data_IF_892676154001
#
_entry.id   IF_892676154001
#
_cell.length_a   1.000
_cell.length_b   1.000
_cell.length_c   1.000
_cell.angle_alpha   90.00
_cell.angle_beta   90.00
_cell.angle_gamma   90.00
#
_symmetry.space_group_name_H-M   'P 1'
#
loop_
_entity.id
_entity.type
_entity.pdbx_description
1 polymer ?
#
# COMPACT_ATOMS: atom_id res chain seq x y z
N UNK A 1 8.26 -20.65 -9.37
CA UNK A 1 7.44 -20.94 -8.27
C UNK A 1 6.76 -19.68 -7.73
N UNK A 2 7.29 -18.28 -8.14
CA UNK A 2 6.67 -17.40 -7.78
C UNK A 2 5.23 -17.11 -8.44
N UNK A 3 4.79 -17.59 -9.58
CA UNK A 3 3.31 -17.57 -10.29
C UNK A 3 2.58 -18.17 -9.68
N UNK A 4 2.96 -19.29 -9.57
CA UNK A 4 1.72 -20.52 -8.97
C UNK A 4 1.63 -19.82 -7.33
N UNK A 5 2.43 -19.25 -6.21
CA UNK A 5 2.11 -18.98 -5.27
C UNK A 5 1.54 -17.35 -5.13
N UNK A 6 1.21 -16.83 -6.67
CA UNK A 6 0.75 -15.66 -6.03
C UNK A 6 -0.58 -16.10 -6.74
N UNK A 7 -0.69 -16.76 -7.38
CA UNK A 7 -2.18 -17.70 -7.88
C UNK A 7 -2.94 -17.92 -6.66
N UNK A 8 -2.22 -18.65 -5.67
CA UNK A 8 -2.90 -19.17 -4.67
C UNK A 8 -2.96 -18.43 -4.22
N UNK A 9 -2.25 -17.14 -3.72
CA UNK A 9 -2.93 -16.46 -1.92
C UNK A 9 -3.85 -15.30 -3.40
N UNK A 10 -3.52 -14.90 -4.19
CA UNK A 10 -4.77 -14.04 -5.32
C UNK A 10 -5.98 -15.06 -4.68
N UNK A 11 -6.43 -16.48 -4.80
CA UNK A 11 -7.46 -17.14 -4.67
C UNK A 11 -7.83 -16.87 -3.34
N UNK A 12 -7.10 -16.99 -2.24
CA UNK A 12 -7.44 -17.28 -0.51
C UNK A 12 -7.56 -15.96 -0.04
N UNK A 13 -6.86 -14.65 -0.86
CA UNK A 13 -6.85 -13.33 -0.68
C UNK A 13 -8.55 -12.69 -1.09
N UNK A 14 -8.59 -13.41 -1.95
CA UNK A 14 -10.17 -13.19 -2.50
C UNK A 14 -11.02 -13.80 -1.74
N UNK A 15 -11.29 -15.35 -1.27
CA UNK A 15 -11.77 -15.48 -0.59
C UNK A 15 -12.08 -14.90 0.32
N UNK A 16 -11.12 -14.39 1.52
CA UNK A 16 -10.74 -14.38 2.54
C UNK A 16 -11.44 -12.95 2.22
N UNK A 17 -11.31 -11.76 1.74
CA UNK A 17 -11.98 -10.66 1.21
C UNK A 17 -13.29 -10.87 0.87
N UNK A 18 -14.15 -12.00 0.36
CA UNK A 18 -15.41 -12.33 0.87
C UNK A 18 -15.66 -13.22 1.36
N UNK A 19 -15.27 -12.59 2.72
CA UNK A 19 -16.03 -13.81 3.93
C UNK A 19 -16.94 -12.87 4.69
N UNK A 20 -18.28 -13.48 4.76
CA UNK A 20 -19.34 -12.68 6.16
C UNK A 20 -18.99 -12.27 7.19
N UNK A 21 -18.52 -11.22 7.53
CA UNK A 21 -17.64 -10.87 8.93
C UNK A 21 -18.72 -10.84 10.09
N UNK A 22 -18.65 -11.29 11.18
CA UNK A 22 -19.00 -10.97 12.45
C UNK A 22 -18.39 -9.70 12.61
N UNK A 23 -19.08 -8.31 13.63
CA UNK A 23 -18.56 -7.51 14.16
C UNK A 23 -17.20 -8.23 15.22
N UNK A 24 -16.15 -7.39 14.96
CA UNK A 24 -14.81 -8.19 15.85
C UNK A 24 -15.10 -7.18 16.98
N UNK A 25 -14.52 -7.67 17.96
CA UNK A 25 -14.51 -7.37 19.71
C UNK A 25 -13.27 -6.39 19.01
N UNK A 26 -12.90 -5.48 20.23
CA UNK A 26 -12.33 -4.34 19.93
C UNK A 26 -10.95 -4.92 20.52
N UNK A 27 -10.40 -5.84 21.29
CA UNK A 27 -9.36 -7.11 21.36
C UNK A 27 -9.32 -7.72 20.18
N UNK A 28 -9.94 -8.17 19.44
CA UNK A 28 -9.74 -9.03 18.28
C UNK A 28 -9.35 -8.25 16.85
N UNK A 29 -9.78 -6.83 16.93
CA UNK A 29 -9.45 -5.91 15.91
C UNK A 29 -7.98 -5.10 16.19
N UNK A 30 -7.86 -4.90 17.94
CA UNK A 30 -6.51 -4.49 17.75
C UNK A 30 -5.71 -5.59 17.54
N UNK A 31 -5.62 -6.87 17.96
CA UNK A 31 -4.65 -7.98 17.89
C UNK A 31 -4.39 -8.10 16.39
N UNK A 32 -5.47 -8.24 15.71
CA UNK A 32 -5.53 -8.43 13.93
C UNK A 32 -4.84 -7.38 13.07
N UNK A 33 -5.10 -6.48 13.60
CA UNK A 33 -4.59 -4.87 13.20
C UNK A 33 -2.53 -5.04 13.30
N UNK A 34 -2.30 -5.54 14.72
CA UNK A 34 -0.59 -5.73 14.75
C UNK A 34 -0.71 -6.82 14.07
N UNK A 35 -0.40 -7.63 13.63
CA UNK A 35 -0.07 -8.86 13.13
C UNK A 35 0.21 -8.38 12.10
N UNK A 36 -0.23 -7.31 10.91
CA UNK A 36 0.27 -6.88 9.46
C UNK A 36 1.22 -5.84 9.63
N UNK A 37 0.89 -4.75 10.75
CA UNK A 37 1.81 -3.84 11.17
C UNK A 37 3.27 -4.29 11.70
N UNK A 38 3.28 -5.38 12.54
CA UNK A 38 4.41 -6.19 12.62
C UNK A 38 5.12 -6.63 11.35
N UNK A 39 4.33 -7.20 10.71
CA UNK A 39 4.98 -8.26 9.20
C UNK A 39 5.59 -7.18 8.55
N UNK A 40 4.79 -5.83 8.23
CA UNK A 40 5.30 -5.59 7.46
C UNK A 40 6.60 -4.25 7.87
N UNK A 41 6.42 -3.85 9.41
CA UNK A 41 7.61 -3.22 10.29
C UNK A 41 8.57 -4.08 10.34
N UNK A 42 9.09 -4.82 10.09
CA UNK A 42 9.93 -6.05 9.81
C UNK A 42 10.40 -5.60 8.68
N UNK A 43 10.03 -6.09 7.48
CA UNK A 43 10.25 -5.54 6.05
C UNK A 43 10.85 -3.90 5.70
N UNK A 44 10.21 -2.86 6.95
CA UNK A 44 10.75 -1.56 7.08
C UNK A 44 12.24 -1.76 7.54
N UNK A 45 11.71 -2.67 8.91
CA UNK A 45 13.57 -2.77 9.71
C UNK A 45 14.18 -2.89 8.68
N UNK A 46 14.25 -4.15 8.35
CA UNK A 46 15.47 -4.68 7.22
C UNK A 46 15.88 -3.88 6.28
N UNK A 47 15.02 -2.86 5.88
CA UNK A 47 15.31 -1.84 4.92
C UNK A 47 16.18 -0.90 5.53
N UNK A 48 16.44 -0.98 6.63
CA UNK A 48 17.53 -0.11 7.40
C UNK A 48 19.12 -0.52 7.14
N UNK A 49 19.25 -1.74 7.33
CA UNK A 49 20.94 -2.52 7.15
C UNK A 49 21.24 -2.94 5.69
N UNK A 50 20.37 -2.54 4.92
CA UNK A 50 20.78 -3.22 3.16
C UNK A 50 22.35 -2.17 2.99
N UNK A 51 22.17 -0.97 3.38
CA UNK A 51 23.74 -0.16 2.93
C UNK A 51 24.66 -0.02 4.10
N UNK A 52 24.60 -0.92 5.18
CA UNK A 52 25.46 -1.07 6.17
C UNK A 52 26.60 -1.51 6.17
N UNK A 53 27.64 -1.04 6.26
CA UNK A 53 29.30 -2.02 6.09
C UNK A 53 29.42 -2.94 6.99
N UNK A 54 29.70 -4.23 5.97
CA UNK A 54 30.58 -5.21 6.41
C UNK A 54 31.36 -5.51 7.58
N UNK A 55 31.12 -5.60 9.12
CA UNK A 55 31.52 -5.91 10.03
C UNK A 55 31.13 -4.83 10.63
N UNK A 56 30.29 -4.44 10.80
CA UNK A 56 29.49 -3.85 12.22
C UNK A 56 28.90 -4.71 13.18
N UNK A 57 28.83 -4.56 14.46
CA UNK A 57 28.52 -5.38 15.32
C UNK A 57 26.98 -5.29 15.52
N UNK A 58 26.50 -4.43 14.77
CA UNK A 58 25.01 -4.55 14.97
C UNK A 58 24.43 -5.01 13.84
N UNK A 59 25.28 -5.21 12.89
CA UNK A 59 24.61 -5.72 11.90
C UNK A 59 24.73 -7.32 11.84
N UNK A 60 25.76 -7.70 12.02
CA UNK A 60 26.28 -9.04 12.37
C UNK A 60 25.61 -9.77 13.40
N UNK A 61 24.97 -8.49 14.72
CA UNK A 61 23.65 -9.04 15.26
C UNK A 61 22.20 -9.41 15.07
N UNK A 62 21.53 -8.74 13.94
CA UNK A 62 20.74 -8.68 13.31
C UNK A 62 20.57 -9.43 12.20
N UNK A 63 21.85 -9.59 11.30
CA UNK A 63 22.18 -10.17 9.83
C UNK A 63 21.08 -11.65 10.33
N UNK A 64 20.72 -12.80 11.02
CA UNK A 64 20.10 -13.80 10.64
C UNK A 64 18.56 -13.45 10.33
N UNK A 65 18.10 -12.24 11.12
CA UNK A 65 16.67 -11.91 11.01
C UNK A 65 16.46 -11.34 9.76
N UNK A 66 17.79 -10.08 9.27
CA UNK A 66 17.56 -9.77 8.27
C UNK A 66 17.39 -10.56 6.58
N UNK A 67 17.99 -11.06 6.95
CA UNK A 67 18.58 -12.64 5.95
C UNK A 67 17.37 -13.23 5.72
N UNK A 68 16.82 -13.74 6.71
CA UNK A 68 15.57 -14.50 6.41
C UNK A 68 14.41 -13.62 6.00
N UNK A 69 14.42 -12.41 6.31
CA UNK A 69 13.49 -11.58 6.17
C UNK A 69 13.73 -11.40 4.24
N UNK A 70 15.18 -11.44 3.85
CA UNK A 70 15.50 -11.43 2.87
C UNK A 70 15.67 -12.68 1.67
N UNK A 71 14.48 -13.54 2.27
CA UNK A 71 14.75 -14.93 1.74
C UNK A 71 15.97 -16.14 1.76
N UNK A 72 16.54 -15.72 3.04
CA UNK A 72 17.45 -16.72 3.48
C UNK A 72 17.19 -17.79 4.35
N UNK A 73 16.01 -18.41 4.33
CA UNK A 73 15.41 -19.12 5.15
C UNK A 73 14.27 -19.56 5.50
N UNK A 74 13.89 -20.90 6.10
CA UNK A 74 12.80 -21.39 6.35
C UNK A 74 12.19 -21.29 7.48
N UNK A 75 10.82 -20.80 7.54
CA UNK A 75 9.45 -20.48 6.00
C UNK A 75 10.12 -19.33 5.29
N UNK A 76 9.45 -19.54 4.40
CA UNK A 76 9.58 -18.16 3.71
C UNK A 76 9.17 -17.18 4.21
N UNK A 77 10.00 -15.79 4.14
CA UNK A 77 9.04 -14.80 4.98
C UNK A 77 8.50 -13.74 3.78
N UNK A 78 8.29 -14.03 2.67
CA UNK A 78 7.10 -14.08 1.85
C UNK A 78 5.70 -15.09 2.02
N UNK A 79 5.69 -16.21 2.57
CA UNK A 79 4.51 -16.64 3.09
C UNK A 79 3.97 -16.42 4.67
N UNK A 80 4.96 -15.39 5.40
CA UNK A 80 4.52 -14.50 6.81
C UNK A 80 3.98 -13.56 6.43
N UNK A 81 4.07 -12.92 4.82
CA UNK A 81 4.11 -11.55 4.29
C UNK A 81 2.23 -11.86 3.74
N UNK A 82 2.34 -12.77 3.18
CA UNK A 82 0.94 -12.99 2.43
C UNK A 82 0.12 -13.88 3.45
N UNK A 83 0.37 -14.07 4.89
CA UNK A 83 -0.70 -14.59 5.74
C UNK A 83 -0.91 -13.60 6.82
N UNK A 84 -0.19 -12.22 6.56
CA UNK A 84 -0.26 -11.16 7.52
C UNK A 84 -1.51 -10.35 6.83
N UNK A 85 -1.06 -10.31 4.88
CA UNK A 85 -2.18 -9.83 4.13
C UNK A 85 -3.37 -10.06 4.27
N UNK A 86 -3.77 -11.12 4.39
CA UNK A 86 -4.87 -11.97 4.43
C UNK A 86 -5.83 -11.67 5.99
N UNK A 87 -4.85 -11.81 7.39
CA UNK A 87 -5.35 -11.34 8.40
C UNK A 87 -5.46 -9.92 8.31
N UNK A 88 -4.46 -9.44 7.50
CA UNK A 88 -4.89 -7.27 7.42
C UNK A 88 -6.06 -7.19 6.72
N UNK A 89 -6.72 -8.02 5.58
CA UNK A 89 -7.95 -7.87 5.27
C UNK A 89 -9.07 -8.11 5.59
N UNK A 90 -9.12 -8.81 6.42
CA UNK A 90 -10.25 -8.85 7.49
C UNK A 90 -10.04 -7.73 8.65
N UNK A 91 -8.69 -7.51 9.09
CA UNK A 91 -8.99 -6.26 10.20
C UNK A 91 -9.06 -5.53 9.31
N UNK A 92 -8.86 -4.71 7.91
CA UNK A 92 -9.79 -3.70 7.38
C UNK A 92 -10.93 -3.60 7.31
N UNK A 93 -11.43 -4.83 6.68
CA UNK A 93 -13.27 -4.59 6.72
C UNK A 93 -13.74 -4.56 7.68
N UNK A 94 -13.14 -5.14 8.91
CA UNK A 94 -13.77 -4.78 10.51
C UNK A 94 -13.87 -3.34 10.73
N UNK A 95 -12.46 -2.81 10.94
CA UNK A 95 -12.06 -1.61 11.42
C UNK A 95 -12.83 -0.31 10.17
N UNK A 96 -12.67 -0.76 9.28
CA UNK A 96 -13.45 0.56 8.46
C UNK A 96 -15.38 0.21 8.16
N UNK A 97 -15.46 -0.79 8.56
CA UNK A 97 -17.29 -1.52 8.58
C UNK A 97 -17.20 -1.30 7.37
N UNK A 98 -16.52 -2.25 6.65
CA UNK A 98 -16.94 -1.86 4.94
C UNK A 98 -17.94 -2.92 4.85
N UNK A 99 -19.01 -2.84 3.84
CA UNK A 99 -20.50 -3.85 3.66
C UNK A 99 -20.10 -4.81 3.13
N UNK A 100 -20.39 -5.79 3.77
CA UNK A 100 -20.29 -7.17 2.72
C UNK A 100 -20.64 -6.68 1.06
N UNK A 101 -21.79 -5.87 0.39
CA UNK A 101 -21.65 -5.68 -0.64
C UNK A 101 -20.98 -5.25 -1.30
N UNK A 102 -20.17 -4.39 -0.49
CA UNK A 102 -19.08 -3.50 -1.14
C UNK A 102 -17.75 -4.42 -1.60
N UNK A 103 -17.74 -5.15 -0.71
CA UNK A 103 -16.71 -6.14 -0.74
C UNK A 103 -16.72 -7.27 -1.94
N UNK A 104 -17.59 -8.02 -2.38
CA UNK A 104 -18.25 -8.60 -3.25
C UNK A 104 -17.92 -7.64 -4.31
N UNK A 105 -18.25 -6.36 -4.62
CA UNK A 105 -17.82 -5.70 -5.68
C UNK A 105 -16.96 -5.28 -5.82
N UNK A 106 -15.79 -5.35 -4.89
CA UNK A 106 -14.65 -4.94 -5.23
C UNK A 106 -13.42 -6.16 -5.40
N UNK A 107 -14.03 -7.57 -5.64
CA UNK A 107 -13.22 -8.52 -4.89
C UNK A 107 -12.42 -8.79 -6.09
N UNK A 108 -12.81 -8.12 -7.33
CA UNK A 108 -12.21 -8.96 -8.98
C UNK A 108 -10.92 -7.82 -8.97
N UNK A 109 -10.86 -6.75 -8.12
CA UNK A 109 -9.49 -6.05 -7.74
C UNK A 109 -8.14 -7.51 -7.70
N UNK A 110 -8.34 -8.18 -6.67
CA UNK A 110 -7.30 -9.15 -6.52
C UNK A 110 -7.03 -9.68 -7.83
N UNK A 111 -7.76 -10.48 -8.67
CA UNK A 111 -7.39 -11.10 -9.61
C UNK A 111 -6.87 -10.39 -10.65
N UNK A 112 -7.53 -9.20 -11.02
CA UNK A 112 -7.10 -8.51 -11.71
C UNK A 112 -5.67 -7.79 -11.80
N UNK A 113 -5.49 -7.52 -10.32
CA UNK A 113 -3.84 -6.76 -10.34
C UNK A 113 -2.66 -8.22 -10.45
N UNK A 114 -3.32 -9.92 -10.04
CA UNK A 114 -2.22 -10.68 -10.26
C UNK A 114 -2.21 -11.22 -11.93
N UNK A 115 -2.97 -10.86 -12.06
CA UNK A 115 -3.34 -10.93 -14.07
C UNK A 115 -2.37 -10.24 -14.47
N UNK A 116 -2.71 -8.46 -14.08
CA UNK A 116 -1.26 -7.76 -14.65
C UNK A 116 -0.26 -8.11 -14.69
N UNK A 117 0.15 -8.55 -12.80
CA UNK A 117 1.26 -8.42 -12.29
C UNK A 117 2.17 -9.68 -13.08
N UNK A 118 1.09 -10.92 -13.58
CA UNK A 118 1.51 -12.18 -14.55
C UNK A 118 2.43 -11.51 -15.99
N UNK A 119 1.26 -10.86 -16.89
CA UNK A 119 1.12 -10.26 -17.87
C UNK A 119 2.35 -9.75 -17.89
N UNK A 120 2.43 -8.21 -17.18
CA UNK A 120 3.81 -7.73 -17.26
C UNK A 120 5.26 -8.52 -17.25
N UNK A 121 4.85 -9.77 -16.07
CA UNK A 121 6.45 -9.91 -15.92
C UNK A 121 6.26 -11.01 -17.34
N UNK A 122 5.60 -11.61 -17.34
CA UNK A 122 5.72 -12.41 -18.40
C UNK A 122 6.10 -11.66 -20.34
N UNK A 123 5.33 -10.70 -20.44
CA UNK A 123 5.71 -9.66 -21.77
C UNK A 123 6.94 -9.13 -21.38
N UNK A 124 7.59 -7.68 -20.39
CA UNK A 124 8.45 -7.55 -20.15
C UNK A 124 9.66 -7.82 -19.37
N UNK A 125 9.68 -8.91 -18.84
CA UNK A 125 10.39 -9.35 -18.07
C UNK A 125 10.56 -8.89 -16.53
N UNK A 126 9.97 -7.76 -16.59
CA UNK A 126 9.88 -6.62 -15.38
C UNK A 126 9.18 -7.03 -14.35
N UNK A 127 9.21 -6.30 -13.54
CA UNK A 127 8.39 -6.34 -11.92
C UNK A 127 7.45 -5.12 -12.73
N UNK A 128 5.83 -5.47 -12.01
CA UNK A 128 4.67 -3.87 -12.18
C UNK A 128 5.76 -2.45 -11.85
N UNK A 129 6.47 -2.78 -11.15
CA UNK A 129 7.25 -1.61 -10.40
C UNK A 129 7.76 -0.88 -11.16
N UNK A 130 8.84 -1.71 -11.47
CA UNK A 130 9.74 -1.33 -12.37
C UNK A 130 9.20 -0.83 -13.73
N UNK A 131 8.16 -1.75 -14.17
CA UNK A 131 7.49 -1.59 -15.82
C UNK A 131 6.80 -0.08 -15.54
N UNK A 132 5.70 0.05 -14.24
CA UNK A 132 5.33 1.33 -14.47
C UNK A 132 5.93 2.60 -13.86
N UNK A 133 7.51 2.31 -13.42
CA UNK A 133 7.80 3.50 -13.45
C UNK A 133 9.14 4.10 -14.52
N UNK A 134 9.10 3.10 -15.17
CA UNK A 134 10.06 3.28 -16.58
C UNK A 134 9.08 4.06 -17.34
N UNK A 135 7.66 3.69 -17.67
CA UNK A 135 6.85 3.49 -18.46
C UNK A 135 5.46 4.94 -18.88
N UNK A 136 5.62 5.37 -17.43
CA UNK A 136 4.81 6.55 -16.73
C UNK A 136 6.00 7.44 -16.10
N UNK A 137 5.46 9.26 -15.85
CA UNK A 137 5.79 9.79 -15.00
C UNK A 137 5.31 9.86 -14.17
N UNK A 138 5.94 10.02 -13.18
CA UNK A 138 5.64 9.87 -11.51
C UNK A 138 4.04 10.92 -11.21
N UNK A 139 3.44 12.11 -11.70
CA UNK A 139 2.15 12.90 -11.81
C UNK A 139 1.02 11.94 -13.09
N UNK A 140 1.56 11.37 -13.87
CA UNK A 140 0.68 10.11 -14.76
C UNK A 140 0.51 9.27 -14.26
N UNK A 141 1.16 8.23 -13.47
CA UNK A 141 1.15 7.48 -12.38
C UNK A 141 -0.14 7.51 -11.33
N UNK A 142 0.35 8.84 -10.71
CA UNK A 142 -0.63 9.11 -9.64
C UNK A 142 -2.00 9.33 -9.82
N UNK A 143 -2.16 10.32 -11.36
CA UNK A 143 -3.45 10.66 -12.15
C UNK A 143 -4.07 9.50 -12.11
N UNK A 144 -3.56 8.39 -12.94
CA UNK A 144 -4.32 7.23 -12.99
C UNK A 144 -4.33 6.75 -11.95
N UNK A 145 -3.53 6.16 -11.27
CA UNK A 145 -4.45 5.73 -9.81
C UNK A 145 -5.07 6.19 -8.88
N UNK A 146 -5.42 7.83 -9.19
CA UNK A 146 -6.41 8.77 -8.70
C UNK A 146 -7.69 8.60 -9.41
N UNK A 147 -7.45 8.14 -10.76
CA UNK A 147 -9.15 7.97 -11.78
C UNK A 147 -9.73 6.48 -11.15
N UNK A 148 -8.54 5.52 -11.00
CA UNK A 148 -9.16 4.37 -11.34
C UNK A 148 -10.02 4.51 -9.61
N UNK A 149 -8.89 4.75 -8.41
CA UNK A 149 -9.61 4.97 -7.17
C UNK A 149 -10.80 5.57 -7.04
N UNK A 150 -11.00 6.80 -7.74
CA UNK A 150 -12.32 7.91 -8.28
C UNK A 150 -13.41 6.89 -8.59
N UNK A 151 -12.96 5.95 -9.36
CA UNK A 151 -14.29 5.40 -10.36
C UNK A 151 -14.58 4.09 -9.04
N UNK A 152 -13.63 3.04 -8.46
CA UNK A 152 -13.73 2.46 -7.58
C UNK A 152 -14.55 3.29 -6.56
N UNK A 153 -14.36 4.41 -6.21
CA UNK A 153 -15.52 5.10 -5.01
C UNK A 153 -16.84 5.33 -5.39
N UNK A 154 -17.05 5.50 -6.55
CA UNK A 154 -18.00 5.84 -7.46
C UNK A 154 -19.11 4.69 -7.74
N UNK A 155 -18.58 3.49 -8.43
CA UNK A 155 -18.80 2.46 -8.44
C UNK A 155 -19.13 1.49 -7.46
N UNK A 156 -18.74 1.83 -6.61
CA UNK A 156 -19.08 0.49 -5.26
C UNK A 156 -19.75 0.98 -4.56
N UNK A 157 -20.58 -0.08 -3.74
CA UNK A 157 -22.28 0.10 -3.62
C UNK A 157 -21.95 0.62 -2.21
N UNK A 158 -22.46 1.31 -1.43
CA UNK A 158 -22.12 1.59 -0.12
C UNK A 158 -23.03 2.65 0.40
N UNK A 159 -23.22 2.74 1.77
CA UNK A 159 -24.03 3.47 2.80
C UNK A 159 -24.10 5.26 2.44
N UNK A 160 -23.14 5.57 1.54
CA UNK A 160 -22.88 6.97 1.12
C UNK A 160 -23.72 7.48 0.06
N UNK A 161 -24.87 8.83 -0.18
CA UNK A 161 -25.28 8.92 -1.07
C UNK A 161 -23.96 9.30 -2.53
N UNK A 162 -24.66 9.01 -3.76
CA UNK A 162 -24.05 9.21 -4.69
C UNK A 162 -23.22 10.81 -4.82
N UNK A 163 -23.98 11.73 -4.42
CA UNK A 163 -23.23 13.16 -4.58
C UNK A 163 -21.85 13.04 -3.78
N UNK A 164 -22.01 12.25 -2.20
CA UNK A 164 -20.93 12.41 -1.40
C UNK A 164 -19.68 11.85 -1.90
N UNK A 165 -19.89 10.29 -2.45
CA UNK A 165 -19.40 9.61 -3.54
C UNK A 165 -18.49 10.00 -4.86
N UNK A 166 -19.29 11.37 -5.20
CA UNK A 166 -18.70 11.94 -6.54
C UNK A 166 -17.71 13.11 -5.97
N UNK A 167 -18.32 13.65 -4.47
CA UNK A 167 -16.71 14.90 -4.33
C UNK A 167 -16.16 13.98 -3.84
N UNK A 168 -16.05 12.95 -3.08
CA UNK A 168 -15.02 12.19 -2.15
C UNK A 168 -13.97 11.53 -3.69
N UNK A 169 -14.51 11.11 -4.81
CA UNK A 169 -14.13 10.85 -6.31
C UNK A 169 -13.11 12.19 -6.69
N UNK A 170 -13.89 13.59 -7.21
CA UNK A 170 -13.12 14.26 -7.31
C UNK A 170 -11.83 14.76 -6.49
N UNK A 171 -12.02 14.51 -4.95
CA UNK A 171 -11.34 14.99 -3.97
C UNK A 171 -9.85 14.04 -4.28
N UNK A 172 -10.11 12.91 -4.58
CA UNK A 172 -9.15 11.94 -5.00
C UNK A 172 -8.26 12.48 -6.39
N UNK A 173 -9.22 12.79 -7.24
CA UNK A 173 -8.27 12.99 -8.75
C UNK A 173 -7.57 14.22 -8.13
N UNK A 174 -7.81 15.41 -7.75
CA UNK A 174 -7.06 16.42 -6.91
C UNK A 174 -6.12 16.74 -6.16
N UNK A 175 -6.44 16.10 -5.20
CA UNK A 175 -5.33 15.77 -3.79
C UNK A 175 -4.09 14.93 -4.42
N UNK A 176 -4.30 13.50 -5.08
CA UNK A 176 -3.38 12.61 -5.38
C UNK A 176 -2.40 12.95 -6.36
N UNK A 177 -2.74 13.78 -7.58
CA UNK A 177 -1.53 14.40 -8.58
C UNK A 177 -1.20 15.01 -8.19
N UNK A 178 -2.07 16.42 -7.71
CA UNK A 178 -0.78 17.62 -6.90
C UNK A 178 -0.03 17.13 -6.11
N UNK A 179 -0.03 16.51 -5.08
CA UNK A 179 0.70 15.95 -3.93
C UNK A 179 1.88 15.00 -4.44
N UNK A 180 1.73 14.35 -5.17
CA UNK A 180 2.44 13.40 -6.23
C UNK A 180 3.30 14.43 -6.49
N UNK A 181 2.95 15.11 -7.68
CA UNK A 181 3.84 16.73 -8.50
C UNK A 181 4.39 17.21 -7.63
N UNK A 182 4.05 18.13 -6.32
CA UNK A 182 4.39 18.77 -4.88
C UNK A 182 5.93 17.61 -4.58
N UNK A 183 5.47 16.41 -4.40
CA UNK A 183 6.31 15.50 -3.74
C UNK A 183 7.77 15.75 -5.07
N UNK A 184 7.34 15.08 -6.23
CA UNK A 184 8.84 15.09 -7.37
C UNK A 184 9.09 16.52 -7.35
N UNK A 185 8.82 17.67 -7.38
CA UNK A 185 9.77 19.45 -7.16
C UNK A 185 11.03 19.12 -5.96
N UNK A 186 10.35 17.96 -5.13
CA UNK A 186 11.17 18.12 -4.28
C UNK A 186 12.43 16.90 -4.01
N UNK A 187 12.50 15.87 -5.21
CA UNK A 187 13.28 14.89 -5.32
C UNK A 187 14.66 15.82 -5.86
N UNK A 188 14.66 16.91 -6.44
CA UNK A 188 16.32 17.60 -6.65
C UNK A 188 17.07 17.53 -5.11
N UNK A 189 16.51 17.91 -4.00
CA UNK A 189 16.59 18.14 -2.18
C UNK A 189 17.30 16.85 -1.88
N UNK A 190 16.87 15.91 -2.54
CA UNK A 190 17.05 13.53 -2.08
C UNK A 190 18.32 14.25 -3.19
N UNK A 191 18.35 14.50 -4.15
CA UNK A 191 19.55 13.53 -5.16
C UNK A 191 20.80 14.47 -4.55
N UNK A 192 20.80 15.71 -4.03
CA UNK A 192 22.06 16.21 -3.77
C UNK A 192 22.39 16.12 -2.32
N UNK A 193 22.00 15.13 -1.77
CA UNK A 193 22.69 14.41 -0.64
C UNK A 193 23.49 13.69 -0.71
N UNK A 194 24.37 12.99 0.46
CA UNK A 194 25.18 12.13 -0.39
C UNK A 194 24.85 10.82 -0.01
N UNK A 195 25.25 9.91 -1.34
CA UNK A 195 24.31 8.59 -1.84
C UNK A 195 24.12 8.06 -0.33
N UNK A 196 24.86 7.61 0.51
CA UNK A 196 24.83 6.96 1.96
C UNK A 196 23.41 7.59 2.81
N UNK A 197 22.83 9.05 2.39
CA UNK A 197 21.79 9.26 2.78
C UNK A 197 20.92 9.26 2.40
N UNK A 198 20.82 9.09 0.66
CA UNK A 198 19.83 8.74 -0.24
C UNK A 198 18.76 8.05 0.11
N UNK A 199 18.95 6.95 0.68
CA UNK A 199 17.75 6.03 0.79
C UNK A 199 16.82 6.26 2.04
N UNK A 200 17.55 6.85 3.35
CA UNK A 200 16.84 7.42 4.22
C UNK A 200 15.80 8.76 3.80
N UNK A 201 16.60 9.29 3.31
CA UNK A 201 15.92 10.92 2.60
C UNK A 201 14.71 10.46 1.57
N UNK A 202 14.97 9.51 0.90
CA UNK A 202 13.55 9.03 -0.04
C UNK A 202 12.50 8.78 0.92
N UNK A 203 13.20 7.56 2.07
CA UNK A 203 11.60 6.71 2.75
C UNK A 203 11.34 8.09 3.58
N UNK A 204 11.96 9.31 4.46
CA UNK A 204 11.87 10.40 4.74
C UNK A 204 10.78 11.12 4.38
N UNK A 205 10.95 11.35 3.15
CA UNK A 205 9.93 12.37 2.13
C UNK A 205 8.77 11.37 1.75
N UNK A 206 8.90 10.08 1.49
CA UNK A 206 7.98 9.61 1.28
C UNK A 206 6.55 9.74 2.11
N UNK A 207 7.42 9.28 3.54
CA UNK A 207 6.44 8.62 4.51
C UNK A 207 6.02 10.44 5.02
N UNK A 208 6.85 11.14 4.84
CA UNK A 208 6.67 12.63 5.22
C UNK A 208 5.46 13.16 4.29
N UNK A 209 5.72 12.83 3.14
CA UNK A 209 4.35 13.22 1.84
C UNK A 209 3.18 12.63 2.10
N UNK A 210 3.43 11.37 2.42
CA UNK A 210 1.90 10.25 2.37
C UNK A 210 1.34 10.82 4.14
N UNK A 211 2.05 11.28 4.62
CA UNK A 211 1.68 11.24 6.20
C UNK A 211 0.60 12.74 5.83
N UNK A 212 1.65 13.91 5.52
CA UNK A 212 0.67 15.04 5.38
C UNK A 212 -0.48 15.03 4.54
N UNK A 213 -0.03 14.28 3.38
CA UNK A 213 -1.19 14.37 2.65
C UNK A 213 -2.21 13.41 2.94
N UNK A 214 -2.25 12.29 4.05
CA UNK A 214 -3.26 12.04 4.89
C UNK A 214 -4.10 12.87 5.65
N UNK A 215 -3.67 13.96 6.66
CA UNK A 215 -4.03 14.87 7.28
C UNK A 215 -4.59 15.65 6.52
N UNK A 216 -4.35 16.37 5.35
CA UNK A 216 -5.21 17.01 4.35
C UNK A 216 -5.95 16.48 3.68
N UNK A 217 -6.41 15.29 3.61
CA UNK A 217 -7.19 14.18 3.09
C UNK A 217 -8.06 13.95 4.10
N UNK A 218 -7.65 14.34 5.70
CA UNK A 218 -8.61 13.57 6.45
C UNK A 218 -9.30 15.46 6.66
N UNK A 219 -8.63 16.42 7.04
CA UNK A 219 -9.46 17.40 7.12
C UNK A 219 -10.43 18.10 5.55
N UNK A 220 -9.83 17.77 4.29
CA UNK A 220 -10.80 18.07 3.36
C UNK A 220 -11.89 16.84 2.61
N UNK A 221 -12.31 15.86 3.41
CA UNK A 221 -13.14 15.04 2.70
C UNK A 221 -14.13 15.22 3.37
N UNK A 222 -15.80 14.86 2.68
CA UNK A 222 -16.64 15.06 2.24
C UNK A 222 -17.70 13.84 3.45
N UNK A 223 -16.89 13.07 4.08
CA UNK A 223 -17.35 12.26 5.29
C UNK A 223 -17.74 13.23 6.45
N UNK A 224 -18.85 12.64 7.04
CA UNK A 224 -19.03 12.90 8.31
C UNK A 224 -18.62 11.58 9.65
N UNK A 225 -18.75 10.46 9.38
CA UNK A 225 -18.34 9.19 9.34
C UNK A 225 -17.12 8.84 10.21
N UNK A 226 -16.19 9.45 11.24
CA UNK A 226 -14.53 9.55 11.36
C UNK A 226 -14.43 8.20 10.92
N UNK A 227 -14.60 6.74 10.70
CA UNK A 227 -13.89 5.80 10.23
C UNK A 227 -14.11 6.20 8.24
N UNK A 228 -14.89 6.70 7.61
CA UNK A 228 -15.03 6.89 6.72
C UNK A 228 -13.74 8.29 6.17
N UNK A 229 -13.80 8.91 7.17
CA UNK A 229 -12.45 9.81 7.24
C UNK A 229 -11.31 9.58 7.43
N UNK A 230 -11.15 8.63 7.94
CA UNK A 230 -9.76 8.06 8.25
C UNK A 230 -9.70 6.85 7.05
N UNK A 231 -10.40 6.02 6.65
CA UNK A 231 -10.44 5.26 5.19
C UNK A 231 -9.79 6.01 4.06
N UNK A 232 -10.62 7.15 3.82
CA UNK A 232 -10.12 8.21 2.95
C UNK A 232 -9.04 8.80 3.26
N UNK A 233 -8.51 9.23 4.34
CA UNK A 233 -7.06 9.96 4.77
C UNK A 233 -5.87 8.96 4.49
N UNK A 234 -6.23 7.72 4.91
CA UNK A 234 -5.33 6.01 4.88
C UNK A 234 -5.15 6.01 2.90
N UNK A 235 -6.16 5.99 1.94
CA UNK A 235 -5.87 6.00 0.95
C UNK A 235 -5.41 6.85 0.29
N UNK A 236 -5.70 8.05 0.28
CA UNK A 236 -4.88 9.31 0.19
C UNK A 236 -3.37 9.39 0.32
N UNK A 237 -2.94 9.24 1.24
CA UNK A 237 -1.85 9.15 2.17
C UNK A 237 -0.64 7.75 1.76
N UNK A 238 -1.09 6.79 1.63
CA UNK A 238 -0.75 5.49 1.01
C UNK A 238 -0.48 5.84 -0.41
N UNK A 239 -1.81 6.09 -1.09
CA UNK A 239 -1.51 6.03 -3.01
C UNK A 239 -0.20 7.86 -2.99
N UNK A 240 -0.34 8.37 -2.41
CA UNK A 240 1.10 9.66 -2.22
C UNK A 240 2.13 8.65 -2.48
N UNK A 241 2.70 8.17 -1.03
CA UNK A 241 3.36 7.67 -0.52
C UNK A 241 4.09 6.05 -1.55
N UNK A 242 3.12 5.93 -1.84
CA UNK A 242 2.89 4.59 -2.57
C UNK A 242 3.88 5.32 -4.34
N UNK A 243 3.33 6.12 -4.78
CA UNK A 243 3.65 6.29 -5.88
C UNK A 243 5.03 7.08 -6.18
N UNK A 244 5.72 7.90 -4.80
CA UNK A 244 6.60 8.66 -4.76
C UNK A 244 7.21 7.96 -4.40
N UNK A 245 7.43 6.49 -3.77
CA UNK A 245 8.69 5.21 -3.48
C UNK A 245 8.76 5.24 -5.08
N UNK A 246 8.41 4.69 -5.81
CA UNK A 246 8.71 4.55 -7.11
C UNK A 246 9.44 5.38 -8.20
N UNK A 247 9.68 6.57 -7.63
CA UNK A 247 10.15 7.44 -8.61
C UNK A 247 10.98 8.55 -7.42
N UNK A 248 11.65 8.10 -6.23
CA UNK A 248 12.33 9.01 -5.76
C UNK A 248 13.50 7.77 -5.09
#
# INVERSE_FOLDING_TARGET
METIQLICFTVIWTVIWILPLKPFSRAVEITTGLIPFSAFGLRVFAGFFVDVPYGDPIVTSVKPLTDWINGGSFPAFQLVLDTAVAIGLLWFAAAFHIPWKSRLATAWVFPVVAAFSITTRVTTGQTVQEFLATTLSAPVLALALAVVLGALMRWTPGPHVPTTRRTAAIALISIIPVATFLLVLLTPLVTSMPPSQQAQARSILTLGAGSFTAVFGYLFNPFKANRSRLLFALVVGVSVGATGSLYL
#
